data_IF_769479533222
#
_entry.id   IF_769479533222
#
_cell.length_a   1.000
_cell.length_b   1.000
_cell.length_c   1.000
_cell.angle_alpha   90.00
_cell.angle_beta   90.00
_cell.angle_gamma   90.00
#
_symmetry.space_group_name_H-M   'P 1'
#
loop_
_entity.id
_entity.type
_entity.pdbx_description
1 polymer ?
#
# COMPACT_ATOMS: atom_id res chain seq x y z
N UNK A 1 -21.56 -42.79 12.61
CA UNK A 1 -20.04 -42.77 12.99
C UNK A 1 -20.41 -40.93 12.52
N UNK A 2 -20.60 -40.03 13.28
CA UNK A 2 -20.63 -38.82 13.42
C UNK A 2 -19.59 -38.09 12.86
N UNK A 3 -19.42 -37.35 11.85
CA UNK A 3 -18.28 -36.23 11.50
C UNK A 3 -18.40 -35.08 11.99
N UNK A 4 -17.38 -34.93 12.80
CA UNK A 4 -17.00 -33.79 13.43
C UNK A 4 -16.34 -32.69 12.55
N UNK A 5 -16.58 -31.64 11.75
CA UNK A 5 -15.62 -30.80 10.94
C UNK A 5 -14.72 -30.17 12.11
N UNK A 6 -13.65 -29.36 11.55
CA UNK A 6 -12.51 -29.52 12.55
C UNK A 6 -12.78 -27.65 12.47
N UNK A 7 -12.50 -27.49 13.93
CA UNK A 7 -12.80 -26.02 14.17
C UNK A 7 -12.13 -25.13 13.32
N UNK A 8 -12.97 -23.97 12.60
CA UNK A 8 -11.78 -23.02 12.29
C UNK A 8 -11.39 -21.72 13.02
N UNK A 9 -10.45 -22.08 13.61
CA UNK A 9 -9.70 -20.96 13.86
C UNK A 9 -9.82 -20.09 13.27
N UNK A 10 -10.68 -19.08 13.75
CA UNK A 10 -11.15 -17.44 13.12
C UNK A 10 -9.69 -16.80 13.50
N UNK A 11 -9.30 -16.06 12.54
CA UNK A 11 -7.74 -15.18 12.98
C UNK A 11 -8.45 -14.41 13.78
N UNK A 12 -7.24 -14.66 15.16
CA UNK A 12 -7.91 -13.50 16.05
C UNK A 12 -7.12 -12.21 15.83
N UNK A 13 -8.69 -10.89 15.44
CA UNK A 13 -8.43 -9.55 15.36
C UNK A 13 -7.81 -8.94 16.34
N UNK A 14 -6.27 -9.22 16.67
CA UNK A 14 -5.58 -8.40 17.76
C UNK A 14 -4.78 -7.87 16.46
N UNK A 15 -5.43 -6.61 15.85
CA UNK A 15 -4.19 -5.53 15.33
C UNK A 15 -2.60 -5.33 16.13
N UNK A 16 -2.03 -5.81 15.44
CA UNK A 16 -0.51 -5.99 15.80
C UNK A 16 -0.15 -4.07 16.98
N UNK A 17 -0.01 -4.59 18.01
CA UNK A 17 0.36 -2.66 19.01
C UNK A 17 1.47 -2.15 17.82
N UNK A 18 1.25 -1.09 17.34
CA UNK A 18 2.44 -0.14 17.20
C UNK A 18 3.94 0.30 18.07
N UNK A 19 4.73 -0.74 17.50
CA UNK A 19 5.78 -0.09 18.57
C UNK A 19 6.45 0.99 17.93
N UNK A 20 7.32 1.70 18.93
CA UNK A 20 7.88 2.74 18.54
C UNK A 20 8.89 2.73 17.48
N UNK A 21 8.91 1.54 17.05
CA UNK A 21 10.02 1.02 16.34
C UNK A 21 9.36 1.30 14.24
N UNK A 22 8.00 0.59 14.67
CA UNK A 22 6.97 0.28 13.92
C UNK A 22 6.90 1.83 12.81
N UNK A 23 6.11 2.92 14.12
CA UNK A 23 6.50 4.39 14.39
C UNK A 23 7.81 4.98 13.33
N UNK A 24 8.68 4.41 13.62
CA UNK A 24 10.15 4.84 12.88
C UNK A 24 10.17 4.46 11.10
N UNK A 25 9.51 3.38 11.06
CA UNK A 25 9.80 2.86 9.59
C UNK A 25 8.53 3.39 8.94
N UNK A 26 7.70 3.80 9.20
CA UNK A 26 6.58 4.83 8.56
C UNK A 26 7.36 6.38 8.38
N UNK A 27 8.02 6.68 9.19
CA UNK A 27 8.67 8.13 9.34
C UNK A 27 9.59 8.02 8.50
N UNK A 28 10.46 6.83 7.88
CA UNK A 28 11.33 6.72 6.48
C UNK A 28 10.64 6.62 5.31
N UNK A 29 9.21 6.29 5.29
CA UNK A 29 8.49 6.10 3.94
C UNK A 29 8.33 7.69 3.50
N UNK A 30 7.58 8.51 4.96
CA UNK A 30 7.08 9.50 4.66
C UNK A 30 8.14 10.40 4.48
N UNK A 31 9.51 10.43 4.89
CA UNK A 31 10.68 11.30 4.40
C UNK A 31 11.24 11.12 3.07
N UNK A 32 11.13 9.79 2.73
CA UNK A 32 11.48 9.73 1.28
C UNK A 32 10.48 10.06 0.31
N UNK A 33 8.73 10.24 0.86
CA UNK A 33 8.11 11.07 0.12
C UNK A 33 8.28 12.81 -0.27
N UNK A 34 8.60 13.18 1.04
CA UNK A 34 9.45 14.66 1.01
C UNK A 34 10.00 14.90 0.30
N UNK A 35 10.93 14.14 0.20
CA UNK A 35 12.51 14.32 -0.60
C UNK A 35 12.58 13.84 -1.73
N UNK A 36 11.49 12.76 -2.39
CA UNK A 36 11.50 12.05 -3.89
C UNK A 36 10.19 12.15 -4.16
N UNK A 37 8.95 13.28 -3.88
CA UNK A 37 7.78 13.13 -4.59
C UNK A 37 7.45 14.37 -4.62
N UNK A 38 7.48 15.40 -3.07
CA UNK A 38 6.68 16.37 -3.20
C UNK A 38 7.68 17.51 -4.14
N UNK A 39 9.11 17.46 -4.22
CA UNK A 39 9.77 18.57 -4.71
C UNK A 39 9.66 18.09 -6.25
N UNK A 40 8.82 17.48 -7.04
CA UNK A 40 8.65 17.40 -7.98
C UNK A 40 6.88 17.02 -8.65
N UNK A 41 6.46 17.70 -7.86
CA UNK A 41 5.12 17.90 -7.74
C UNK A 41 4.70 18.83 -9.11
N UNK A 42 3.90 18.54 -10.15
CA UNK A 42 3.61 19.58 -11.57
C UNK A 42 3.44 20.95 -10.83
N UNK A 43 3.45 21.84 -11.81
CA UNK A 43 3.21 23.36 -12.06
C UNK A 43 1.76 23.60 -11.57
N UNK A 44 1.93 24.29 -10.58
CA UNK A 44 0.15 24.36 -10.14
C UNK A 44 -0.20 23.39 -8.87
N UNK A 45 0.62 22.85 -8.51
CA UNK A 45 0.82 21.83 -7.12
C UNK A 45 2.18 22.11 -6.26
N UNK A 46 3.12 22.61 -6.78
CA UNK A 46 3.72 22.99 -6.01
C UNK A 46 3.68 23.57 -4.69
N UNK A 47 4.91 23.25 -3.72
CA UNK A 47 4.47 23.84 -2.73
C UNK A 47 5.65 24.18 -2.21
N UNK A 48 5.91 25.65 -1.58
CA UNK A 48 6.52 26.42 -1.16
C UNK A 48 6.94 25.53 0.39
N UNK A 49 6.64 24.95 1.01
CA UNK A 49 7.03 24.21 2.06
C UNK A 49 7.18 22.21 1.26
N UNK A 50 8.32 21.51 1.12
CA UNK A 50 8.07 20.53 0.49
C UNK A 50 8.19 19.46 1.83
N UNK A 51 6.98 19.57 2.43
CA UNK A 51 6.60 18.97 3.61
C UNK A 51 5.26 17.92 3.02
N UNK A 52 4.71 16.82 3.84
CA UNK A 52 3.40 16.47 3.51
C UNK A 52 2.41 17.06 4.66
N UNK A 53 1.33 17.55 4.20
CA UNK A 53 0.47 17.94 5.44
C UNK A 53 0.03 16.46 6.14
N UNK A 54 -0.54 16.67 7.33
CA UNK A 54 -0.67 15.78 8.21
C UNK A 54 -1.75 14.58 7.95
N UNK A 55 -2.89 15.23 7.54
CA UNK A 55 -3.53 14.24 6.74
C UNK A 55 -3.28 13.58 5.52
N UNK A 56 -1.63 13.87 4.59
CA UNK A 56 -1.24 12.33 3.80
C UNK A 56 -0.40 11.75 4.68
N UNK A 57 0.34 12.63 5.86
CA UNK A 57 1.77 11.95 6.42
C UNK A 57 0.33 10.64 7.27
N UNK A 58 -0.74 10.85 7.67
CA UNK A 58 -1.50 9.82 8.64
C UNK A 58 -1.98 8.95 7.17
N UNK A 59 -2.01 9.24 6.07
CA UNK A 59 -2.62 8.38 5.43
C UNK A 59 -1.49 7.12 4.38
N UNK A 60 -0.44 7.96 4.34
CA UNK A 60 1.14 7.11 4.17
C UNK A 60 1.61 6.30 5.22
N UNK A 61 1.35 6.61 6.52
CA UNK A 61 1.46 5.67 7.82
C UNK A 61 0.64 4.66 7.56
N UNK A 62 -0.77 5.21 7.59
CA UNK A 62 -1.97 3.78 8.12
C UNK A 62 -1.97 3.01 6.61
N UNK A 63 -2.08 3.25 5.22
CA UNK A 63 -1.69 2.77 4.35
C UNK A 63 -0.34 1.55 4.15
N UNK A 64 0.86 2.43 4.37
CA UNK A 64 1.59 1.35 4.68
C UNK A 64 2.30 0.59 5.77
N UNK A 65 1.03 0.80 7.10
CA UNK A 65 1.21 -0.59 8.13
C UNK A 65 0.06 -1.51 7.43
N UNK A 66 -0.51 -0.95 6.69
CA UNK A 66 -1.86 -1.91 5.94
C UNK A 66 -1.19 -3.32 4.95
N UNK A 67 -0.06 -2.38 4.36
CA UNK A 67 0.84 -3.20 3.25
C UNK A 67 1.58 -4.18 3.89
N UNK A 68 2.19 -3.47 4.68
CA UNK A 68 2.90 -4.16 5.66
C UNK A 68 2.41 -5.49 6.44
N UNK A 69 1.46 -5.09 6.98
CA UNK A 69 0.32 -6.59 7.28
C UNK A 69 0.22 -7.39 6.31
N UNK A 70 -0.09 -7.35 5.20
CA UNK A 70 -0.48 -8.08 4.18
C UNK A 70 1.00 -8.97 3.46
N UNK A 71 2.17 -7.79 3.99
CA UNK A 71 3.02 -8.93 3.18
C UNK A 71 3.66 -9.90 4.16
N UNK A 72 3.70 -9.53 5.74
CA UNK A 72 4.00 -10.04 6.69
C UNK A 72 2.95 -11.84 6.46
N UNK A 73 1.86 -11.84 6.01
CA UNK A 73 0.97 -12.90 5.80
C UNK A 73 1.73 -13.94 5.59
N UNK A 74 2.46 -15.02 5.76
CA UNK A 74 3.38 -16.26 5.62
C UNK A 74 2.71 -16.54 4.35
N UNK A 75 3.71 -16.86 3.29
CA UNK A 75 3.76 -17.04 1.76
C UNK A 75 2.76 -16.07 0.61
N UNK A 76 3.47 -14.76 0.92
CA UNK A 76 3.38 -13.32 0.07
C UNK A 76 4.21 -13.34 -1.03
N UNK A 77 5.27 -15.01 -1.30
CA UNK A 77 5.96 -14.88 -2.44
C UNK A 77 5.67 -15.40 -3.61
N UNK A 78 3.90 -16.35 -3.15
CA UNK A 78 3.28 -17.07 -4.23
C UNK A 78 2.15 -15.97 -4.90
N UNK A 79 2.02 -15.46 -6.18
CA UNK A 79 1.45 -14.13 -6.77
C UNK A 79 0.31 -14.78 -6.80
N UNK A 80 -0.48 -16.33 -6.87
CA UNK A 80 -1.80 -16.67 -6.65
C UNK A 80 -2.11 -16.03 -4.95
N UNK A 81 -1.64 -16.14 -4.16
CA UNK A 81 -1.70 -16.33 -2.46
C UNK A 81 -2.08 -14.97 -2.32
N UNK A 82 -1.02 -14.00 -2.95
CA UNK A 82 -1.17 -12.57 -2.87
C UNK A 82 -2.59 -12.28 -3.17
N UNK A 83 -2.74 -12.47 -4.57
CA UNK A 83 -4.13 -12.09 -4.98
C UNK A 83 -4.97 -12.36 -4.45
N UNK A 84 -5.02 -14.05 -3.38
CA UNK A 84 -6.72 -14.15 -2.17
C UNK A 84 -6.82 -13.29 -1.53
N UNK A 85 -4.97 -12.57 -0.41
CA UNK A 85 -4.80 -11.93 0.66
C UNK A 85 -5.34 -10.10 -0.06
N UNK A 86 -5.65 -10.23 -1.04
CA UNK A 86 -5.64 -7.91 -1.56
C UNK A 86 -7.17 -8.45 -1.93
N UNK A 87 -7.64 -9.42 -2.01
CA UNK A 87 -9.19 -9.90 -3.22
C UNK A 87 -10.09 -9.07 -1.81
N UNK A 88 -9.97 -9.52 -0.60
CA UNK A 88 -10.78 -9.27 0.29
C UNK A 88 -10.85 -7.69 0.90
N UNK A 89 -9.55 -6.96 0.38
CA UNK A 89 -9.57 -5.55 0.92
C UNK A 89 -10.75 -4.71 0.25
N UNK A 90 -10.87 -3.52 0.88
CA UNK A 90 -12.42 -2.43 -0.01
C UNK A 90 -11.84 -2.01 -1.60
N UNK A 91 -11.93 -1.46 -2.35
CA UNK A 91 -11.55 -0.97 -3.46
C UNK A 91 -10.64 0.32 -3.25
N UNK A 92 -10.81 1.17 -1.98
CA UNK A 92 -10.19 2.19 -1.49
C UNK A 92 -8.81 1.81 -0.97
N UNK A 93 -9.08 0.60 0.19
CA UNK A 93 -7.43 -0.37 0.65
C UNK A 93 -7.03 -0.48 -0.73
N UNK A 94 -7.49 -0.83 -1.78
CA UNK A 94 -6.89 -1.74 -2.75
C UNK A 94 -6.05 -0.80 -3.86
N UNK A 95 -6.65 0.25 -4.18
CA UNK A 95 -6.09 1.44 -4.77
C UNK A 95 -4.77 2.13 -3.95
N UNK A 96 -5.35 2.21 -2.40
CA UNK A 96 -4.38 2.88 -1.78
C UNK A 96 -2.83 1.67 -1.18
N UNK A 97 -3.19 0.21 -1.19
CA UNK A 97 -2.14 -0.70 -0.69
C UNK A 97 -1.48 -0.43 -2.47
N UNK A 98 -1.49 -0.50 -3.43
CA UNK A 98 -1.20 -0.56 -4.64
C UNK A 98 -0.10 1.16 -4.53
N UNK A 99 -0.19 2.13 -4.73
CA UNK A 99 0.31 3.20 -4.38
C UNK A 99 1.06 3.06 -3.66
N UNK A 100 1.38 2.88 -2.38
CA UNK A 100 2.38 2.46 -1.51
C UNK A 100 2.95 1.44 -1.74
N UNK A 101 2.54 0.31 -2.20
CA UNK A 101 3.74 -0.26 -3.19
C UNK A 101 4.49 -0.03 -4.38
N UNK A 102 3.71 1.02 -4.99
CA UNK A 102 4.58 1.50 -6.45
C UNK A 102 5.50 2.32 -5.81
N UNK A 103 5.33 3.08 -4.87
CA UNK A 103 5.99 4.46 -4.19
C UNK A 103 7.57 3.22 -3.81
N UNK A 104 7.01 2.46 -3.15
CA UNK A 104 8.22 1.53 -2.08
C UNK A 104 8.99 0.98 -3.36
N UNK A 105 8.28 0.34 -4.92
CA UNK A 105 9.18 0.00 -5.68
C UNK A 105 10.24 1.08 -6.19
N UNK A 106 9.82 2.38 -6.26
CA UNK A 106 10.57 3.38 -6.91
C UNK A 106 11.01 4.38 -6.40
N UNK A 107 10.89 4.60 -5.23
CA UNK A 107 11.13 5.80 -4.49
C UNK A 107 12.21 5.54 -3.15
N UNK A 108 12.54 4.00 -2.58
CA UNK A 108 12.64 3.44 -1.21
C UNK A 108 14.00 2.60 -1.97
N UNK A 109 15.04 3.30 -1.50
CA UNK A 109 16.23 2.55 -1.97
C UNK A 109 16.98 1.20 -1.08
N UNK A 110 17.57 0.24 -1.28
CA UNK A 110 17.80 -0.40 -0.52
C UNK A 110 18.07 -0.93 0.70
N UNK A 111 18.66 0.38 1.06
CA UNK A 111 19.18 0.71 2.55
C UNK A 111 18.11 0.63 3.25
N UNK A 112 17.36 1.79 2.58
CA UNK A 112 16.27 2.38 3.17
C UNK A 112 15.14 1.06 3.39
N UNK A 113 14.74 -0.04 2.82
CA UNK A 113 14.12 -1.29 2.50
C UNK A 113 15.06 -2.34 4.04
N UNK A 114 16.64 -2.05 3.90
CA UNK A 114 16.69 -3.11 4.98
C UNK A 114 16.90 -2.39 6.45
N UNK A 115 17.03 -0.70 6.64
CA UNK A 115 16.45 -0.79 7.84
C UNK A 115 14.87 -0.93 7.85
N UNK A 116 13.96 -0.37 7.06
CA UNK A 116 12.55 -0.49 7.06
C UNK A 116 12.20 -1.77 7.86
N UNK A 117 13.10 -3.06 7.59
CA UNK A 117 12.78 -4.51 7.61
C UNK A 117 13.52 -4.75 9.25
N UNK A 118 14.60 -4.49 9.13
CA UNK A 118 14.95 -4.00 10.77
C UNK A 118 13.71 -3.87 11.53
N UNK A 119 13.20 -2.40 11.58
CA UNK A 119 12.38 -1.70 12.40
C UNK A 119 11.10 -2.18 12.71
N UNK A 120 11.01 -3.01 11.34
CA UNK A 120 9.46 -4.10 11.47
C UNK A 120 9.50 -5.39 11.52
N UNK A 121 11.07 -5.87 12.66
CA UNK A 121 11.41 -6.96 13.18
C UNK A 121 11.53 -8.27 11.90
N UNK A 122 11.15 -7.88 10.86
CA UNK A 122 11.60 -9.07 9.84
C UNK A 122 12.49 -9.37 9.20
N UNK A 123 12.75 -10.59 10.30
CA UNK A 123 14.37 -11.70 10.25
C UNK A 123 14.89 -12.42 9.45
N UNK A 124 13.17 -13.05 8.76
CA UNK A 124 13.39 -13.89 7.34
C UNK A 124 14.85 -13.60 6.21
N UNK A 125 15.17 -13.97 5.75
CA UNK A 125 16.10 -14.15 4.75
C UNK A 125 15.33 -14.07 3.62
N UNK A 126 15.34 -13.10 3.37
CA UNK A 126 14.24 -13.13 1.93
C UNK A 126 13.57 -11.68 1.44
N UNK A 127 14.49 -11.51 0.17
CA UNK A 127 14.53 -9.89 -0.60
C UNK A 127 12.72 -9.49 -0.32
N UNK A 128 12.70 -8.66 0.38
CA UNK A 128 11.57 -7.63 0.68
C UNK A 128 10.75 -7.12 -0.21
N UNK A 129 11.69 -6.34 -1.28
CA UNK A 129 11.35 -5.93 -2.59
C UNK A 129 10.36 -6.86 -3.86
N UNK A 130 10.95 -7.77 -3.82
CA UNK A 130 10.14 -8.94 -4.40
C UNK A 130 8.63 -9.08 -3.72
N UNK A 131 8.88 -9.26 -2.90
CA UNK A 131 7.11 -9.04 -1.43
C UNK A 131 6.54 -7.96 -2.11
N UNK A 132 7.33 -6.56 -2.31
CA UNK A 132 7.14 -5.35 -2.74
C UNK A 132 5.79 -5.67 -4.04
N UNK A 133 6.68 -6.27 -5.07
CA UNK A 133 6.67 -6.17 -6.35
C UNK A 133 5.69 -7.29 -6.75
N UNK A 134 5.30 -8.29 -5.92
CA UNK A 134 4.17 -9.00 -5.66
C UNK A 134 2.82 -8.21 -5.27
N UNK A 135 3.42 -7.76 -4.62
CA UNK A 135 1.67 -6.61 -3.60
C UNK A 135 1.89 -6.08 -4.78
N UNK A 136 2.74 -5.28 -5.88
CA UNK A 136 1.85 -4.14 -6.69
C UNK A 136 1.09 -4.94 -8.02
N UNK A 137 1.77 -6.79 -8.25
CA UNK A 137 1.33 -7.29 -9.02
C UNK A 137 0.02 -7.77 -8.89
N UNK A 138 -0.37 -8.16 -7.56
CA UNK A 138 -1.79 -8.85 -7.05
C UNK A 138 -2.55 -7.78 -6.86
N UNK A 139 -2.44 -6.70 -6.90
CA UNK A 139 -3.32 -5.39 -6.73
C UNK A 139 -3.33 -5.40 -7.95
N UNK A 140 -2.79 -4.62 -8.99
CA UNK A 140 -2.90 -4.67 -10.87
C UNK A 140 -3.89 -5.98 -11.50
N UNK A 141 -3.26 -7.18 -10.81
CA UNK A 141 -4.58 -8.48 -11.14
C UNK A 141 -6.08 -8.31 -10.71
N UNK A 142 -6.52 -7.48 -9.55
CA UNK A 142 -7.20 -7.58 -9.02
C UNK A 142 -7.89 -7.00 -9.59
N UNK A 143 -7.57 -5.28 -10.57
CA UNK A 143 -7.91 -4.50 -11.40
C UNK A 143 -8.15 -5.20 -12.96
N UNK A 144 -7.93 -5.78 -13.31
CA UNK A 144 -7.71 -6.40 -14.39
C UNK A 144 -8.70 -7.49 -14.43
N UNK A 145 -9.15 -8.27 -13.70
CA UNK A 145 -9.95 -9.24 -13.69
C UNK A 145 -11.56 -8.74 -14.08
N UNK A 146 -11.65 -7.25 -13.45
CA UNK A 146 -13.02 -6.88 -13.38
C UNK A 146 -13.01 -5.64 -14.71
N UNK A 147 -11.81 -5.77 -15.74
CA UNK A 147 -11.56 -4.65 -16.61
C UNK A 147 -11.84 -3.50 -16.24
N UNK A 148 -11.23 -3.40 -15.37
CA UNK A 148 -11.05 -1.78 -14.46
C UNK A 148 -9.35 -1.22 -15.49
N UNK A 149 -9.83 -0.43 -15.96
CA UNK A 149 -8.46 0.21 -16.05
C UNK A 149 -8.43 1.57 -14.79
N UNK A 150 -6.99 1.56 -14.21
CA UNK A 150 -6.62 2.59 -13.31
C UNK A 150 -6.06 4.01 -13.93
N UNK A 151 -6.56 4.56 -14.20
CA UNK A 151 -6.65 6.45 -14.88
C UNK A 151 -5.78 7.18 -13.63
N UNK A 152 -4.37 7.50 -14.04
CA UNK A 152 -3.68 8.50 -13.44
C UNK A 152 -4.60 9.48 -13.78
N UNK A 153 -4.46 10.82 -12.53
CA UNK A 153 -4.72 12.16 -12.35
C UNK A 153 -3.97 12.88 -13.51
N UNK A 154 -4.12 13.83 -13.94
CA UNK A 154 -3.35 14.84 -15.19
C UNK A 154 -2.26 15.63 -14.26
N UNK A 155 -1.28 15.35 -13.96
CA UNK A 155 0.02 15.89 -13.46
C UNK A 155 -0.28 15.58 -12.05
N UNK A 156 -0.24 14.29 -11.67
CA UNK A 156 -0.08 13.60 -10.27
C UNK A 156 1.09 12.99 -10.61
N UNK A 157 1.77 12.65 -9.42
CA UNK A 157 2.94 11.82 -9.34
C UNK A 157 2.82 10.42 -9.89
N UNK A 158 3.53 9.87 -10.56
CA UNK A 158 3.17 8.34 -11.63
C UNK A 158 2.54 7.89 -10.60
N UNK A 159 1.31 7.70 -10.36
CA UNK A 159 0.69 6.47 -9.49
C UNK A 159 0.66 6.79 -8.21
N UNK A 160 1.13 7.87 -7.41
CA UNK A 160 1.02 8.33 -6.42
C UNK A 160 -0.05 9.54 -5.89
N UNK A 161 -0.80 10.12 -6.98
CA UNK A 161 -2.13 10.80 -6.77
C UNK A 161 -3.02 10.27 -5.21
N UNK A 162 -3.42 9.33 -5.04
CA UNK A 162 -4.49 9.19 -3.55
C UNK A 162 -3.75 9.23 -2.44
N UNK A 163 -2.67 9.66 -2.76
CA UNK A 163 -1.79 9.77 -1.26
C UNK A 163 -1.59 11.05 -1.01
N UNK A 164 -2.10 11.83 -2.00
CA UNK A 164 -2.25 13.75 -1.57
C UNK A 164 -3.53 13.80 -1.90
N UNK A 165 -3.71 15.21 -0.84
CA UNK A 165 -4.74 15.52 -0.46
C UNK A 165 -5.57 16.42 -1.44
N UNK A 166 -4.84 17.01 -2.30
CA UNK A 166 -5.23 17.90 -3.93
C UNK A 166 -6.06 16.91 -4.66
N UNK A 167 -5.60 15.32 -4.90
CA UNK A 167 -5.55 14.77 -6.30
C UNK A 167 -7.33 14.04 -5.47
N UNK A 168 -6.95 13.32 -4.17
CA UNK A 168 -7.39 12.28 -3.66
C UNK A 168 -9.05 12.27 -3.39
N UNK A 169 -9.74 13.63 -3.24
CA UNK A 169 -11.57 14.07 -3.32
C UNK A 169 -11.86 13.27 -4.32
N UNK A 170 -11.58 13.68 -5.60
CA UNK A 170 -11.75 13.67 -7.00
C UNK A 170 -11.51 12.05 -7.71
N UNK A 171 -10.06 11.63 -7.26
CA UNK A 171 -9.86 10.60 -7.57
C UNK A 171 -9.88 9.24 -6.96
N UNK A 172 -10.14 8.89 -5.70
CA UNK A 172 -10.36 7.92 -4.85
C UNK A 172 -12.07 7.87 -5.53
N UNK A 173 -13.14 8.69 -5.53
CA UNK A 173 -14.64 8.54 -5.41
C UNK A 173 -14.43 8.08 -7.15
N UNK A 174 -13.91 8.42 -7.44
CA UNK A 174 -14.14 8.10 -8.92
C UNK A 174 -13.59 7.00 -9.19
N UNK A 175 -12.98 6.05 -8.69
CA UNK A 175 -11.84 4.88 -9.20
C UNK A 175 -12.77 4.38 -8.59
N UNK A 176 -13.20 4.35 -7.19
CA UNK A 176 -13.57 3.25 -6.30
C UNK A 176 -15.40 3.17 -6.78
N UNK A 177 -16.01 4.40 -7.59
CA UNK A 177 -17.28 3.88 -8.13
C UNK A 177 -16.98 3.22 -9.47
N UNK A 178 -16.24 3.47 -10.23
CA UNK A 178 -16.15 3.12 -11.44
C UNK A 178 -15.56 1.28 -10.63
N UNK A 179 -15.05 0.86 -10.14
CA UNK A 179 -15.05 -0.49 -9.59
C UNK A 179 -16.30 -1.27 -9.02
N UNK A 180 -16.26 -0.32 -8.27
CA UNK A 180 -17.82 -1.18 -7.35
C UNK A 180 -18.89 -1.13 -8.59
N UNK A 181 -19.18 -0.51 -9.79
CA UNK A 181 -19.58 -0.66 -11.18
C UNK A 181 -19.31 -2.07 -11.87
N UNK A 182 -18.42 -1.96 -11.49
CA UNK A 182 -17.95 -3.21 -12.29
C UNK A 182 -17.86 -5.08 -11.80
N UNK A 183 -17.73 -5.02 -10.16
CA UNK A 183 -17.92 -5.40 -9.43
C UNK A 183 -19.70 -6.25 -9.49
N UNK A 184 -20.87 -5.39 -9.79
CA UNK A 184 -22.15 -6.13 -9.96
C UNK A 184 -22.48 -6.37 -11.23
#
# INVERSE_FOLDING_TARGET
MAFTPPAQNAPNSSSPLITPEHAEAATICCSVFEQSVVPDLCRGHERADPKLTLSERSRITNTFFLAWRILLATQFNDLPIAQEHVKGLSPADLLYVREVALFMCNNVRDTQHDEIKKLMGYTANGNVWEKWINLLTATHACFQDVGMSIHQPDYAPLGLGLLFDDWKETYVDTQVEAYQKLLN
#
